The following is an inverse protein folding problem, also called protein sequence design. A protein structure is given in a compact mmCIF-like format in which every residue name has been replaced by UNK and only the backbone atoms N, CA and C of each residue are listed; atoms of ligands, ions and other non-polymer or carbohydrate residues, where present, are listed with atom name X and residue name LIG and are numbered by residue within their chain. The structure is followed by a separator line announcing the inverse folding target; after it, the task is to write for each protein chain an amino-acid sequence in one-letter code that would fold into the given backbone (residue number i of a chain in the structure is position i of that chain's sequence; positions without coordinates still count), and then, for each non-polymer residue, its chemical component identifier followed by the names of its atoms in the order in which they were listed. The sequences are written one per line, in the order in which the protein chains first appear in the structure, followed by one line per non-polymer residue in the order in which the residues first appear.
data_IF_719181422304
#
_entry.id   IF_719181422304
#
_cell.length_a   1.000
_cell.length_b   1.000
_cell.length_c   1.000
_cell.angle_alpha   90.00
_cell.angle_beta   90.00
_cell.angle_gamma   90.00
#
_symmetry.space_group_name_H-M   'P 1'
#
loop_
_entity.id
_entity.type
_entity.pdbx_description
1 polymer ?
#
# COMPACT_ATOMS: atom_id res chain seq x y z
N UNK A 1 27.59 -30.50 -2.07
CA UNK A 1 26.84 -29.89 -1.22
C UNK A 1 27.01 -29.32 0.23
N UNK A 2 28.15 -29.91 0.82
CA UNK A 2 28.69 -29.47 2.13
C UNK A 2 29.44 -27.91 1.96
N UNK A 3 30.10 -27.58 0.49
CA UNK A 3 30.44 -26.37 0.90
C UNK A 3 29.90 -24.98 1.09
N UNK A 4 28.47 -25.14 0.70
CA UNK A 4 27.90 -24.13 0.78
C UNK A 4 27.25 -23.64 2.33
N UNK A 5 27.39 -24.66 3.31
CA UNK A 5 27.50 -24.36 4.55
C UNK A 5 28.46 -23.95 5.17
N UNK A 6 29.21 -24.10 5.20
CA UNK A 6 30.60 -23.39 5.70
C UNK A 6 31.28 -22.14 5.40
N UNK A 7 30.35 -21.53 4.65
CA UNK A 7 30.18 -19.78 4.06
C UNK A 7 29.13 -19.09 4.44
N UNK A 8 28.19 -19.60 5.31
CA UNK A 8 27.38 -19.74 6.60
C UNK A 8 28.06 -19.00 7.98
N UNK A 9 28.55 -19.80 7.84
CA UNK A 9 29.58 -19.71 9.43
C UNK A 9 30.49 -18.47 9.96
N UNK A 10 30.79 -17.93 8.43
CA UNK A 10 32.28 -16.75 8.27
C UNK A 10 30.55 -15.51 8.64
N UNK A 11 29.86 -15.24 7.90
CA UNK A 11 29.16 -14.16 9.03
C UNK A 11 28.38 -14.04 10.50
N UNK A 12 28.60 -15.28 10.69
CA UNK A 12 27.91 -14.89 12.15
C UNK A 12 28.59 -13.75 13.39
N UNK A 13 30.06 -13.02 13.05
CA UNK A 13 30.14 -12.13 14.01
C UNK A 13 28.73 -11.09 13.84
N UNK A 14 28.67 -10.49 12.55
CA UNK A 14 27.87 -9.51 12.20
C UNK A 14 26.25 -9.92 12.77
N UNK A 15 26.05 -11.17 13.20
CA UNK A 15 25.01 -10.76 13.78
C UNK A 15 24.87 -10.39 15.18
N UNK A 16 25.87 -10.55 16.35
CA UNK A 16 26.33 -9.74 17.54
C UNK A 16 25.72 -8.46 17.97
N UNK A 17 26.02 -7.89 16.81
CA UNK A 17 25.70 -6.42 17.03
C UNK A 17 24.10 -5.71 16.23
N UNK A 18 22.92 -7.48 15.78
CA UNK A 18 22.21 -6.43 15.76
C UNK A 18 20.37 -6.86 16.91
N UNK A 19 20.44 -5.62 17.51
CA UNK A 19 19.49 -5.73 18.37
C UNK A 19 18.69 -6.86 19.10
N UNK A 20 18.50 -7.10 19.72
CA UNK A 20 17.60 -8.39 20.10
C UNK A 20 15.79 -8.82 19.89
N UNK A 21 15.73 -7.77 19.00
CA UNK A 21 14.33 -8.24 18.31
C UNK A 21 14.56 -8.49 17.20
N UNK A 22 15.66 -8.54 16.23
CA UNK A 22 15.76 -9.32 14.95
C UNK A 22 16.03 -10.94 14.75
N UNK A 23 16.92 -11.11 16.40
CA UNK A 23 17.14 -12.52 16.79
C UNK A 23 16.15 -13.23 16.84
N UNK A 24 15.05 -13.00 17.85
CA UNK A 24 13.97 -13.22 17.60
C UNK A 24 12.85 -13.64 16.60
N UNK A 25 12.91 -12.95 15.40
CA UNK A 25 12.14 -13.00 14.27
C UNK A 25 13.12 -14.05 13.55
N UNK A 26 14.46 -13.90 13.51
CA UNK A 26 14.95 -15.16 12.90
C UNK A 26 14.64 -16.78 13.66
N UNK A 27 14.98 -17.01 14.65
CA UNK A 27 14.28 -17.85 15.86
C UNK A 27 13.67 -18.81 15.27
N UNK A 28 11.87 -17.66 15.16
CA UNK A 28 11.07 -18.14 15.00
C UNK A 28 10.49 -18.62 13.49
N UNK A 29 11.26 -18.08 12.39
CA UNK A 29 11.62 -19.10 11.30
C UNK A 29 12.33 -20.26 11.19
N UNK A 30 13.36 -20.66 12.00
CA UNK A 30 14.07 -22.29 12.13
C UNK A 30 12.91 -22.86 12.80
N UNK A 31 12.14 -22.38 13.52
CA UNK A 31 11.27 -23.37 13.57
C UNK A 31 9.79 -23.07 13.50
N UNK A 32 9.70 -23.28 12.17
CA UNK A 32 8.67 -22.99 11.37
C UNK A 32 8.12 -24.56 11.04
N UNK A 33 7.54 -25.00 10.96
CA UNK A 33 6.69 -26.26 10.50
C UNK A 33 5.37 -26.01 9.79
N UNK A 34 5.85 -26.85 8.31
CA UNK A 34 4.86 -26.53 7.16
C UNK A 34 3.36 -27.06 7.73
N UNK A 35 2.58 -26.46 6.85
CA UNK A 35 1.40 -26.66 7.06
C UNK A 35 0.88 -28.12 6.90
N UNK A 36 1.15 -29.12 6.10
CA UNK A 36 0.91 -30.32 5.77
C UNK A 36 1.29 -31.46 6.84
N UNK A 37 2.90 -31.06 7.04
CA UNK A 37 2.97 -31.88 8.73
C UNK A 37 2.50 -31.71 9.90
N UNK A 38 1.49 -30.16 9.90
CA UNK A 38 0.34 -30.31 10.94
C UNK A 38 -0.85 -31.29 10.96
N UNK A 39 -1.19 -31.16 9.14
CA UNK A 39 -2.72 -32.13 8.92
C UNK A 39 -2.02 -33.55 9.28
N UNK A 40 -1.08 -33.58 8.96
CA UNK A 40 -0.64 -35.27 8.85
C UNK A 40 -0.27 -35.63 10.71
N UNK A 41 0.22 -35.14 11.18
CA UNK A 41 0.36 -35.41 12.63
C UNK A 41 -1.39 -35.37 13.69
N UNK A 42 -2.33 -34.58 12.72
CA UNK A 42 -3.61 -34.48 13.66
C UNK A 42 -4.65 -35.66 12.72
N UNK A 43 -4.26 -36.15 11.73
CA UNK A 43 -4.46 -37.60 10.79
C UNK A 43 -4.01 -38.45 11.70
N UNK A 44 -2.73 -38.55 12.22
CA UNK A 44 -1.99 -39.45 12.94
C UNK A 44 -3.05 -39.77 14.02
N UNK A 45 -2.76 -38.66 14.72
CA UNK A 45 -3.89 -38.79 16.20
C UNK A 45 -5.01 -38.97 16.29
N UNK A 46 -6.04 -38.48 15.19
CA UNK A 46 -6.93 -38.93 14.78
C UNK A 46 -7.12 -40.83 14.95
N UNK A 47 -6.35 -41.36 14.54
CA UNK A 47 -6.26 -43.13 14.20
C UNK A 47 -5.80 -43.08 15.70
N UNK A 48 -4.84 -42.62 16.22
CA UNK A 48 -4.02 -43.93 17.63
C UNK A 48 -5.06 -43.30 18.92
N UNK A 49 -5.45 -42.12 18.91
CA UNK A 49 -5.71 -41.25 19.88
C UNK A 49 -5.08 -41.47 21.20
N UNK A 50 -3.67 -41.48 21.09
CA UNK A 50 -2.87 -41.28 21.66
C UNK A 50 -1.60 -40.34 21.78
N UNK A 51 -1.25 -39.80 22.52
CA UNK A 51 -0.21 -38.47 22.08
C UNK A 51 1.03 -39.29 22.12
N UNK A 52 1.95 -40.10 22.81
CA UNK A 52 3.01 -40.83 22.79
C UNK A 52 2.98 -41.86 21.06
N UNK A 53 2.02 -42.38 21.02
CA UNK A 53 2.06 -43.44 20.10
C UNK A 53 1.82 -42.42 18.30
N UNK A 54 1.53 -41.14 18.39
CA UNK A 54 1.68 -40.35 17.58
C UNK A 54 3.17 -39.50 17.39
N UNK A 55 3.33 -39.56 18.61
CA UNK A 55 4.77 -38.86 18.24
C UNK A 55 5.84 -39.74 17.70
N UNK A 56 5.29 -40.77 17.98
CA UNK A 56 6.50 -42.19 17.78
C UNK A 56 6.46 -42.42 16.00
N UNK A 57 5.36 -42.38 15.84
CA UNK A 57 4.61 -42.37 14.43
C UNK A 57 5.18 -41.43 13.15
N UNK A 58 4.82 -39.91 13.87
CA UNK A 58 5.05 -39.21 13.15
C UNK A 58 6.47 -38.93 13.00
N UNK A 59 7.40 -38.91 14.47
CA UNK A 59 9.00 -39.05 14.33
C UNK A 59 9.76 -39.77 13.33
N UNK A 60 9.04 -41.52 13.54
CA UNK A 60 9.59 -41.97 12.53
C UNK A 60 9.53 -41.66 10.92
N UNK A 61 8.41 -41.26 10.72
CA UNK A 61 7.84 -40.81 9.56
C UNK A 61 8.92 -39.54 9.14
N UNK A 62 8.73 -38.74 10.18
CA UNK A 62 9.51 -37.15 9.41
C UNK A 62 10.90 -37.12 10.41
N UNK A 63 12.13 -37.72 10.34
CA UNK A 63 13.06 -37.65 11.40
C UNK A 63 13.88 -36.23 11.52
N UNK A 64 13.82 -35.35 10.27
CA UNK A 64 14.62 -34.70 10.12
C UNK A 64 13.93 -32.86 10.75
N UNK A 65 12.45 -33.43 11.24
CA UNK A 65 11.77 -32.12 11.95
C UNK A 65 11.01 -33.11 12.93
N UNK A 66 11.70 -33.82 14.24
CA UNK A 66 10.97 -34.46 15.19
C UNK A 66 9.49 -33.39 16.11
N UNK A 67 8.50 -34.05 16.26
CA UNK A 67 7.35 -33.46 17.22
C UNK A 67 7.85 -33.73 19.04
N UNK A 68 7.36 -32.97 19.38
CA UNK A 68 7.38 -33.24 20.64
C UNK A 68 6.23 -33.42 21.45
N UNK A 69 5.46 -34.01 22.17
CA UNK A 69 4.41 -34.36 22.68
C UNK A 69 3.98 -33.28 23.47
N UNK A 70 4.68 -32.10 24.15
CA UNK A 70 4.01 -30.58 24.08
C UNK A 70 3.15 -29.61 22.92
N UNK A 71 3.95 -29.90 22.07
CA UNK A 71 3.69 -29.27 21.09
C UNK A 71 2.38 -29.89 20.03
N UNK A 72 2.07 -31.25 20.37
CA UNK A 72 1.35 -32.06 19.50
C UNK A 72 0.15 -31.86 20.84
N UNK A 73 0.12 -31.68 21.59
CA UNK A 73 -0.86 -31.49 22.46
C UNK A 73 -1.79 -30.25 22.82
N UNK A 74 -0.91 -29.04 22.22
CA UNK A 74 -0.72 -27.67 21.96
C UNK A 74 -1.70 -27.30 20.57
N UNK A 75 -1.55 -28.13 19.67
CA UNK A 75 -2.01 -28.60 17.80
C UNK A 75 -3.34 -28.60 17.96
N UNK A 76 -3.46 -29.69 18.85
CA UNK A 76 -4.94 -30.61 19.01
C UNK A 76 -5.85 -30.00 19.84
N UNK A 77 -5.07 -29.27 20.78
CA UNK A 77 -5.88 -28.22 21.71
C UNK A 77 -6.61 -26.84 20.86
N UNK A 78 -5.53 -26.47 20.11
CA UNK A 78 -5.92 -25.19 19.10
C UNK A 78 -6.82 -25.62 17.94
N UNK A 79 -6.59 -27.15 17.33
CA UNK A 79 -7.52 -27.13 16.22
C UNK A 79 -8.85 -27.67 16.91
N UNK A 80 -9.02 -28.28 18.37
CA UNK A 80 -10.41 -28.77 19.03
C UNK A 80 -10.79 -27.33 19.25
N UNK A 81 -10.13 -26.24 19.53
CA UNK A 81 -11.19 -24.55 19.64
C UNK A 81 -11.41 -24.24 18.53
N UNK A 82 -10.54 -24.01 17.30
CA UNK A 82 -10.19 -23.12 15.69
C UNK A 82 -10.62 -23.86 14.85
N UNK A 83 -11.04 -25.32 15.11
CA UNK A 83 -10.94 -25.94 13.57
C UNK A 83 -9.40 -25.71 12.47
N UNK A 84 -9.11 -24.89 13.21
CA UNK A 84 -8.21 -24.57 12.11
C UNK A 84 -6.24 -24.86 12.54
N UNK A 85 -5.41 -25.15 11.15
CA UNK A 85 -4.17 -25.59 12.33
C UNK A 85 -3.17 -24.29 11.37
N UNK A 86 -3.45 -23.26 10.47
CA UNK A 86 -2.70 -22.14 10.25
C UNK A 86 -2.42 -21.13 11.60
N UNK A 87 -1.00 -20.57 11.49
CA UNK A 87 -0.46 -20.31 12.20
C UNK A 87 -1.51 -19.02 12.51
N UNK A 88 -1.39 -18.56 13.95
CA UNK A 88 -2.31 -17.47 14.54
C UNK A 88 -1.59 -16.14 13.75
N UNK A 89 -2.52 -15.06 13.23
CA UNK A 89 -1.50 -13.78 12.70
C UNK A 89 -1.45 -13.25 14.18
N UNK A 90 -0.33 -12.78 13.75
CA UNK A 90 0.20 -11.68 15.17
C UNK A 90 -0.36 -10.79 14.94
N UNK A 91 -0.84 -10.25 16.41
CA UNK A 91 -1.21 -8.85 16.26
C UNK A 91 0.08 -8.05 15.94
N UNK A 92 -0.71 -6.75 15.34
CA UNK A 92 0.49 -6.05 14.25
C UNK A 92 0.93 -5.11 15.46
N UNK A 93 1.75 -3.72 14.40
CA UNK A 93 2.74 -3.00 15.36
C UNK A 93 1.30 -2.16 16.16
N UNK A 94 1.14 -1.77 17.11
CA UNK A 94 0.47 -0.95 17.87
C UNK A 94 -0.03 -0.02 17.22
N UNK A 95 -1.22 0.76 16.86
CA UNK A 95 -1.76 1.21 16.29
C UNK A 95 -1.83 2.64 16.95
N UNK A 96 -1.87 3.99 16.43
CA UNK A 96 -2.23 5.02 17.21
C UNK A 96 -3.47 5.07 17.56
N UNK A 97 -4.05 5.32 18.53
CA UNK A 97 -5.55 5.36 18.82
C UNK A 97 -6.33 6.38 17.75
N UNK A 98 -7.63 6.19 17.76
CA UNK A 98 -8.45 6.67 16.53
C UNK A 98 -8.41 8.43 17.05
N UNK A 99 -8.57 8.60 18.32
CA UNK A 99 -8.83 9.93 18.72
C UNK A 99 -7.54 10.69 18.57
N UNK A 100 -6.60 10.71 18.36
CA UNK A 100 -5.16 10.91 18.09
C UNK A 100 -4.92 11.36 16.48
N UNK A 101 -5.87 10.24 16.13
CA UNK A 101 -5.72 10.40 14.28
C UNK A 101 -6.49 11.23 14.19
N UNK A 102 -7.73 11.45 14.49
CA UNK A 102 -8.72 12.66 14.81
C UNK A 102 -8.23 13.97 15.23
N UNK A 103 -7.28 14.08 16.04
CA UNK A 103 -6.77 15.35 16.23
C UNK A 103 -6.05 16.24 15.45
N UNK A 104 -4.85 15.04 14.82
CA UNK A 104 -3.98 15.53 13.73
C UNK A 104 -4.43 15.73 12.89
N UNK A 105 -5.51 15.33 12.01
CA UNK A 105 -5.91 15.44 10.63
C UNK A 105 -6.86 16.38 11.42
N UNK A 106 -7.59 16.93 11.86
CA UNK A 106 -7.90 17.84 12.65
C UNK A 106 -7.47 19.16 12.70
N UNK A 107 -6.26 19.24 13.00
CA UNK A 107 -4.83 20.37 13.20
C UNK A 107 -4.58 20.82 11.99
N UNK A 108 -4.01 19.69 11.25
CA UNK A 108 -3.37 20.20 9.39
C UNK A 108 -4.79 20.53 8.59
N UNK A 109 -5.86 20.12 8.97
CA UNK A 109 -7.26 20.77 8.03
C UNK A 109 -6.96 21.91 8.48
N UNK A 110 -7.10 22.62 9.57
CA UNK A 110 -7.58 23.49 10.14
C UNK A 110 -5.93 24.73 9.96
N UNK A 111 -4.62 24.26 9.82
CA UNK A 111 -3.68 24.91 9.17
C UNK A 111 -2.96 24.18 8.13
N UNK A 112 -2.94 23.91 7.17
CA UNK A 112 -2.25 23.20 5.84
C UNK A 112 -0.60 23.24 6.19
N UNK A 113 -0.02 24.90 6.91
CA UNK A 113 1.19 25.03 6.68
C UNK A 113 1.78 24.58 7.43
N UNK A 114 1.60 24.49 8.79
CA UNK A 114 1.96 23.86 10.03
C UNK A 114 3.03 22.90 9.44
N UNK A 115 4.17 22.48 10.29
CA UNK A 115 5.70 21.36 9.96
C UNK A 115 4.75 20.62 10.66
N UNK A 116 5.17 19.23 10.48
CA UNK A 116 4.78 18.25 10.84
C UNK A 116 5.32 17.88 12.44
N UNK A 117 6.38 19.13 12.77
CA UNK A 117 6.90 19.04 14.10
C UNK A 117 5.89 19.64 15.40
N UNK A 118 5.09 20.48 14.67
CA UNK A 118 4.52 21.45 15.20
C UNK A 118 3.32 20.52 15.84
N UNK A 119 2.52 19.94 14.54
CA UNK A 119 1.65 19.00 14.43
C UNK A 119 1.80 17.86 15.91
N UNK A 120 3.14 17.33 15.89
CA UNK A 120 3.73 16.83 16.70
C UNK A 120 3.49 17.03 18.22
N UNK A 121 3.96 17.96 18.18
CA UNK A 121 3.81 18.67 19.74
C UNK A 121 2.63 19.06 20.37
N UNK A 122 1.85 19.81 19.27
CA UNK A 122 0.70 19.94 19.75
C UNK A 122 -0.09 18.59 19.90
N UNK A 123 -0.33 17.61 19.55
CA UNK A 123 -0.70 16.52 19.62
C UNK A 123 -0.41 15.48 20.60
N UNK A 124 1.10 15.28 20.91
CA UNK A 124 1.78 14.94 22.39
C UNK A 124 2.15 13.39 21.30
N UNK A 125 2.38 13.57 20.11
CA UNK A 125 3.06 12.37 19.11
C UNK A 125 4.23 12.69 18.98
N UNK A 126 5.24 11.88 18.22
CA UNK A 126 6.12 11.62 17.28
C UNK A 126 5.97 11.98 16.13
N UNK A 127 6.96 12.96 15.52
CA UNK A 127 7.08 13.21 13.91
C UNK A 127 6.74 12.81 13.28
N UNK A 128 7.25 11.19 12.97
CA UNK A 128 7.53 9.85 12.66
C UNK A 128 6.15 9.41 12.54
N UNK A 129 5.26 9.64 13.74
CA UNK A 129 4.02 8.94 13.92
C UNK A 129 2.82 9.79 12.75
N UNK A 130 3.02 11.21 12.67
CA UNK A 130 2.39 12.09 12.21
C UNK A 130 2.65 11.85 10.58
N UNK A 131 4.17 11.65 10.68
CA UNK A 131 4.43 11.68 8.96
C UNK A 131 3.56 10.14 8.09
N UNK A 132 3.71 8.92 8.95
CA UNK A 132 3.13 7.98 8.40
C UNK A 132 1.56 7.77 8.41
N UNK A 133 0.66 9.08 9.50
CA UNK A 133 -0.75 8.90 9.63
C UNK A 133 -0.85 9.56 7.75
N UNK A 134 -0.27 10.67 7.82
CA UNK A 134 -0.53 11.96 6.85
C UNK A 134 0.28 10.77 4.95
N UNK A 135 0.56 10.04 5.10
CA UNK A 135 0.98 9.49 4.16
C UNK A 135 0.35 8.60 3.75
N UNK A 136 -0.70 7.70 5.04
CA UNK A 136 -1.70 6.83 4.85
C UNK A 136 -2.45 7.75 3.90
N UNK A 137 -3.30 8.56 4.83
CA UNK A 137 -4.58 9.61 4.32
C UNK A 137 -4.14 10.30 3.04
N UNK A 138 -3.20 10.14 2.31
CA UNK A 138 -2.72 10.70 1.13
C UNK A 138 -2.99 12.69 1.05
N UNK A 139 -2.26 12.84 2.36
CA UNK A 139 -2.27 14.15 2.83
C UNK A 139 -0.64 14.80 1.73
N UNK A 140 -1.06 15.81 1.08
CA UNK A 140 0.54 16.21 0.72
C UNK A 140 0.88 17.48 0.62
N UNK A 141 2.31 17.86 1.38
CA UNK A 141 2.57 18.79 1.61
C UNK A 141 2.26 20.23 0.03
N UNK A 142 1.52 21.18 0.65
CA UNK A 142 1.32 22.16 -0.12
C UNK A 142 2.37 23.04 -0.71
N UNK A 143 2.94 23.17 -2.08
CA UNK A 143 3.80 24.17 -2.26
C UNK A 143 3.33 25.54 -2.78
N UNK A 144 3.50 26.21 -1.57
CA UNK A 144 3.18 27.97 -2.03
C UNK A 144 3.78 28.17 -3.22
N UNK A 145 3.06 28.54 -4.54
CA UNK A 145 2.95 29.53 -5.61
C UNK A 145 3.31 31.01 -5.22
N UNK A 146 4.55 31.35 -5.28
CA UNK A 146 4.87 33.42 -5.52
C UNK A 146 4.29 34.17 -6.53
N UNK A 147 3.22 33.84 -5.98
CA UNK A 147 2.30 35.15 -7.61
C UNK A 147 2.42 36.46 -7.15
N UNK A 148 2.50 37.31 -7.98
CA UNK A 148 2.18 38.59 -8.07
C UNK A 148 0.79 38.89 -7.49
N UNK A 149 1.21 40.08 -6.61
CA UNK A 149 -0.06 40.59 -6.12
C UNK A 149 -1.27 41.33 -6.79
N UNK A 150 -1.92 41.05 -6.56
CA UNK A 150 -3.45 41.71 -6.86
C UNK A 150 -3.55 43.19 -6.18
N UNK A 151 -3.77 43.74 -7.18
CA UNK A 151 -4.51 45.25 -6.78
C UNK A 151 -6.21 45.42 -6.33
N UNK A 152 -7.03 46.34 -5.91
CA UNK A 152 -8.19 46.04 -6.03
C UNK A 152 -8.66 46.17 -7.01
N UNK A 153 -8.38 46.70 -8.30
CA UNK A 153 -8.88 46.92 -9.26
C UNK A 153 -8.41 45.71 -10.68
N UNK A 154 -7.40 44.78 -9.84
CA UNK A 154 -7.22 44.05 -10.85
C UNK A 154 -8.42 42.88 -11.38
N UNK A 155 -9.29 42.37 -10.10
CA UNK A 155 -10.65 41.13 -10.61
C UNK A 155 -11.15 41.96 -11.72
N UNK A 156 -11.33 43.10 -11.48
CA UNK A 156 -12.44 43.52 -12.41
C UNK A 156 -12.24 43.76 -13.74
N UNK A 157 -10.42 44.30 -14.31
CA UNK A 157 -9.80 43.97 -15.23
C UNK A 157 -9.21 42.79 -16.06
N UNK A 158 -9.34 41.68 -14.67
CA UNK A 158 -8.93 40.33 -15.35
C UNK A 158 -10.48 39.91 -16.00
N UNK A 159 -11.68 39.85 -15.61
CA UNK A 159 -12.91 39.60 -15.87
C UNK A 159 -13.23 40.25 -17.52
N UNK A 160 -12.79 41.72 -17.23
CA UNK A 160 -13.04 42.33 -18.87
C UNK A 160 -11.92 41.80 -19.59
N UNK A 161 -10.62 41.35 -19.64
CA UNK A 161 -9.88 41.19 -20.18
C UNK A 161 -10.22 39.71 -20.81
N UNK A 162 -10.80 38.72 -20.07
CA UNK A 162 -11.50 37.01 -20.32
C UNK A 162 -12.42 37.66 -20.80
N UNK A 163 -13.46 38.17 -20.79
CA UNK A 163 -14.76 38.08 -21.66
C UNK A 163 -14.87 38.87 -22.64
N UNK A 164 -13.56 40.06 -23.06
CA UNK A 164 -13.19 40.54 -24.43
C UNK A 164 -12.32 39.46 -25.17
N UNK A 165 -11.51 38.61 -24.44
CA UNK A 165 -10.52 37.61 -25.50
C UNK A 165 -11.76 36.67 -25.89
N UNK A 166 -12.40 36.10 -24.56
CA UNK A 166 -13.27 34.68 -25.24
C UNK A 166 -14.13 35.02 -26.24
N UNK A 167 -14.83 36.39 -26.79
CA UNK A 167 -15.56 36.96 -27.65
C UNK A 167 -14.69 36.75 -29.19
N UNK A 168 -13.34 37.52 -28.45
CA UNK A 168 -12.67 37.12 -30.24
C UNK A 168 -12.35 35.52 -30.46
N UNK A 169 -11.98 34.85 -29.18
CA UNK A 169 -11.88 33.18 -29.78
C UNK A 169 -12.74 32.80 -30.44
N UNK A 170 -14.10 33.14 -29.68
CA UNK A 170 -15.66 32.60 -30.64
C UNK A 170 -15.33 32.79 -32.28
N UNK A 171 -15.55 34.61 -32.40
CA UNK A 171 -15.50 34.89 -33.64
C UNK A 171 -14.34 34.19 -34.25
N UNK A 172 -13.01 33.90 -34.12
CA UNK A 172 -11.88 33.27 -34.86
C UNK A 172 -12.36 31.99 -35.25
N UNK A 173 -13.14 31.53 -34.01
CA UNK A 173 -13.59 29.67 -34.46
C UNK A 173 -14.95 29.95 -35.07
N UNK A 174 -15.93 30.78 -35.20
CA UNK A 174 -16.91 30.95 -36.11
C UNK A 174 -16.03 31.07 -37.61
N UNK A 175 -15.36 31.86 -37.87
CA UNK A 175 -14.67 32.28 -38.97
C UNK A 175 -14.28 31.26 -39.61
N UNK A 176 -13.70 30.31 -38.74
CA UNK A 176 -12.68 28.94 -39.13
C UNK A 176 -13.90 27.69 -39.45
N UNK A 177 -15.26 28.07 -38.40
CA UNK A 177 -16.42 26.75 -38.82
C UNK A 177 -17.07 27.52 -40.44
N UNK A 178 -17.31 29.16 -40.60
CA UNK A 178 -17.68 28.85 -41.77
C UNK A 178 -16.83 29.14 -43.04
N UNK A 179 -15.22 29.08 -42.98
CA UNK A 179 -14.88 28.45 -44.25
C UNK A 179 -14.17 26.92 -44.28
N UNK A 180 -14.79 25.93 -43.60
CA UNK A 180 -14.71 24.66 -43.57
C UNK A 180 -16.71 24.60 -44.63
N UNK A 181 -17.54 25.22 -43.97
CA UNK A 181 -18.61 24.31 -44.57
C UNK A 181 -18.55 25.71 -46.20
N UNK A 182 -17.89 26.72 -46.49
CA UNK A 182 -17.39 26.90 -47.60
C UNK A 182 -16.42 26.15 -48.93
N UNK A 183 -16.14 25.58 -47.82
CA UNK A 183 -15.26 24.43 -48.99
C UNK A 183 -15.87 23.24 -49.27
N UNK A 184 -16.84 22.70 -48.53
CA UNK A 184 -17.38 21.24 -48.76
C UNK A 184 -18.82 21.91 -49.92
N UNK A 185 -19.16 23.04 -50.17
CA UNK A 185 -20.12 23.81 -50.91
C UNK A 185 -19.90 23.83 -52.03
N UNK A 186 -17.93 24.50 -52.32
CA UNK A 186 -17.60 24.46 -53.79
C UNK A 186 -16.83 22.93 -54.26
N UNK A 187 -16.83 21.52 -52.62
CA UNK A 187 -16.57 20.75 -53.66
C UNK A 187 -18.00 19.79 -54.24
N UNK A 188 -19.17 20.55 -54.22
CA UNK A 188 -21.27 19.79 -54.51
C UNK A 188 -21.16 20.59 -55.48
N UNK A 189 -20.54 21.94 -56.30
CA UNK A 189 -20.95 22.52 -57.12
C UNK A 189 -20.19 22.42 -58.44
N UNK A 190 -18.88 22.09 -58.42
CA UNK A 190 -18.14 21.63 -59.18
C UNK A 190 -18.00 20.04 -59.88
N UNK A 191 -18.82 19.17 -59.58
CA UNK A 191 -19.58 18.16 -60.05
C UNK A 191 -20.42 17.78 -60.33
N UNK A 192 -20.56 18.56 -61.74
CA UNK A 192 -21.36 18.42 -62.99
C UNK A 192 -21.34 18.57 -64.15
N UNK A 193 -21.48 17.52 -65.04
CA UNK A 193 -21.15 17.55 -66.62
C UNK A 193 -19.57 17.37 -67.25
N UNK A 194 -19.35 16.39 -67.07
CA UNK A 194 -18.60 15.85 -68.34
C UNK A 194 -19.36 14.65 -69.52
N UNK A 195 -19.76 14.73 -70.14
CA UNK A 195 -20.56 14.12 -71.23
C UNK A 195 -19.20 13.69 -71.98
N UNK A 196 -19.74 11.90 -71.94
CA UNK A 196 -18.78 11.61 -73.41
C UNK A 196 -18.56 12.20 -74.54
N UNK A 197 -17.72 12.36 -74.91
CA UNK A 197 -17.75 11.96 -76.87
C UNK A 197 -16.43 10.94 -77.19
N UNK A 198 -16.23 9.96 -77.63
CA UNK A 198 -15.48 9.28 -78.37
C UNK A 198 -13.88 9.18 -78.04
#
# INVERSE_FOLDING_TARGET
MKVVWDQVEAYFPIIALLRKKHFRFVLKMVNYRPLEEKIEAIYIYGATRSFRETERIFNDRFPNGPICRKYLRELIAKFAVTGSVTNKKLPGHPHIPEEKQIQIIGEIVVNPQQSTAHVADACQVSPSTVWKLLKRNKFHPYRNQMLHQLTEDDPDRRVEFCENMTEKIEIVRNRHLMSRHNKTKRRCSNGAVRHLHL
#
